data_IF_408027305303
#
_entry.id   IF_408027305303
#
_cell.length_a   1.000
_cell.length_b   1.000
_cell.length_c   1.000
_cell.angle_alpha   90.00
_cell.angle_beta   90.00
_cell.angle_gamma   90.00
#
_symmetry.space_group_name_H-M   'P 1'
#
loop_
_entity.id
_entity.type
_entity.pdbx_description
1 polymer ?
#
# COMPACT_ATOMS: atom_id res chain seq x y z
N UNK A 1 1.56 12.18 -22.32
CA UNK A 1 1.74 11.51 -20.99
C UNK A 1 0.70 11.51 -19.76
N UNK A 2 0.30 10.66 -19.46
CA UNK A 2 -0.71 9.60 -18.37
C UNK A 2 -0.47 11.39 -16.84
N UNK A 3 -1.62 11.07 -16.50
CA UNK A 3 -1.79 12.42 -15.53
C UNK A 3 -1.37 11.38 -14.29
N UNK A 4 -1.64 10.10 -14.31
CA UNK A 4 -1.05 9.13 -13.08
C UNK A 4 -1.28 7.64 -13.25
N UNK A 5 -0.98 7.19 -12.57
CA UNK A 5 -0.81 5.44 -12.76
C UNK A 5 -1.41 4.88 -11.54
N UNK A 6 -2.26 3.79 -12.11
CA UNK A 6 -2.64 2.91 -10.79
C UNK A 6 -2.64 1.91 -11.20
N UNK A 7 -1.94 0.95 -9.41
CA UNK A 7 -0.94 -0.09 -9.99
C UNK A 7 -2.14 -1.27 -8.91
N UNK A 8 -2.77 -2.07 -9.94
CA UNK A 8 -3.55 -2.82 -9.08
C UNK A 8 -3.96 -4.39 -9.62
N UNK A 9 -2.81 -5.24 -9.77
CA UNK A 9 -2.69 -6.88 -10.46
C UNK A 9 -3.29 -7.42 -9.25
N UNK A 10 -3.47 -8.53 -10.30
CA UNK A 10 -4.57 -9.49 -9.68
C UNK A 10 -3.34 -10.51 -8.94
N UNK A 11 -4.33 -11.85 -8.44
CA UNK A 11 -3.52 -12.53 -7.48
C UNK A 11 -2.72 -13.29 -7.49
N UNK A 12 -1.74 -13.12 -6.64
CA UNK A 12 0.07 -13.07 -6.56
C UNK A 12 0.27 -12.42 -5.54
N UNK A 13 2.23 -13.21 -5.33
CA UNK A 13 3.39 -11.84 -4.75
C UNK A 13 3.56 -11.14 -5.41
N UNK A 14 4.38 -9.87 -4.85
CA UNK A 14 4.59 -8.71 -5.81
C UNK A 14 5.70 -9.16 -6.46
N UNK A 15 6.42 -10.42 -6.13
CA UNK A 15 7.56 -10.57 -7.06
C UNK A 15 7.19 -11.19 -8.17
N UNK A 16 6.09 -11.73 -8.20
CA UNK A 16 5.25 -12.82 -9.57
C UNK A 16 4.43 -11.30 -10.20
N UNK A 17 4.27 -10.81 -9.59
CA UNK A 17 3.36 -8.96 -10.08
C UNK A 17 3.76 -8.39 -11.46
N UNK A 18 4.54 -8.89 -12.25
CA UNK A 18 4.71 -8.92 -13.68
C UNK A 18 5.45 -7.57 -13.57
N UNK A 19 5.65 -6.88 -14.38
CA UNK A 19 5.84 -5.00 -14.72
C UNK A 19 5.81 -4.16 -13.34
N UNK A 20 5.44 -4.70 -12.68
CA UNK A 20 4.70 -3.97 -11.31
C UNK A 20 6.07 -3.34 -10.34
N UNK A 21 6.93 -3.66 -9.96
CA UNK A 21 8.14 -3.50 -9.72
C UNK A 21 8.75 -2.70 -10.39
N UNK A 22 9.40 -2.94 -11.79
CA UNK A 22 9.84 -2.42 -12.74
C UNK A 22 9.22 -0.77 -13.05
N UNK A 23 8.11 -0.62 -13.00
CA UNK A 23 7.19 0.45 -13.33
C UNK A 23 7.06 1.55 -12.29
N UNK A 24 7.05 1.09 -11.27
CA UNK A 24 7.55 2.11 -9.86
C UNK A 24 8.33 2.56 -9.41
N UNK A 25 9.66 1.47 -10.05
CA UNK A 25 10.79 2.22 -9.91
C UNK A 25 10.86 2.81 -11.25
N UNK A 26 10.77 2.70 -12.36
CA UNK A 26 11.24 4.06 -13.19
C UNK A 26 10.25 5.13 -13.47
N UNK A 27 8.83 5.17 -12.51
CA UNK A 27 7.93 6.24 -12.92
C UNK A 27 8.10 6.98 -11.42
N UNK A 28 8.39 6.60 -10.41
CA UNK A 28 8.17 7.48 -8.83
C UNK A 28 9.13 8.73 -9.19
N UNK A 29 8.47 9.59 -8.79
CA UNK A 29 8.89 11.33 -8.87
C UNK A 29 8.60 11.81 -10.13
N UNK A 30 7.94 10.83 -10.92
CA UNK A 30 7.81 11.48 -12.42
C UNK A 30 6.68 11.68 -12.84
N UNK A 31 5.51 10.29 -12.47
CA UNK A 31 4.52 10.81 -12.71
C UNK A 31 3.70 9.99 -11.30
N UNK A 32 2.69 10.98 -11.01
CA UNK A 32 1.94 9.96 -9.70
C UNK A 32 1.50 8.23 -9.52
N UNK A 33 1.90 7.80 -8.46
CA UNK A 33 1.61 6.39 -8.64
C UNK A 33 0.32 6.36 -7.12
N UNK A 34 -0.85 5.21 -7.80
CA UNK A 34 -1.60 4.57 -6.83
C UNK A 34 -1.29 3.71 -6.75
N UNK A 35 -1.23 3.00 -5.67
CA UNK A 35 -1.14 1.23 -5.61
C UNK A 35 -2.36 0.57 -4.60
N UNK A 36 -3.00 -0.32 -5.21
CA UNK A 36 -4.33 -0.60 -4.42
C UNK A 36 -4.02 -2.71 -4.48
N UNK A 37 -4.05 -3.08 -3.41
CA UNK A 37 -4.09 -4.33 -2.94
C UNK A 37 -2.51 -4.52 -3.00
N UNK A 38 -2.36 -5.55 -4.52
CA UNK A 38 -0.64 -5.86 -4.80
C UNK A 38 -0.14 -5.02 -4.80
N UNK A 39 -0.44 -3.88 -5.47
CA UNK A 39 -0.18 -2.62 -6.02
C UNK A 39 0.35 -1.94 -4.78
N UNK A 40 -0.05 -1.56 -3.54
CA UNK A 40 0.27 -1.19 -2.55
C UNK A 40 1.36 -1.80 -1.16
N UNK A 41 1.38 -3.49 -1.48
CA UNK A 41 2.55 -4.49 -1.42
C UNK A 41 3.94 -3.80 -2.29
N UNK A 42 3.51 -4.00 -3.86
CA UNK A 42 4.92 -3.62 -4.93
C UNK A 42 5.24 -2.30 -4.63
N UNK A 43 4.33 -1.30 -3.95
CA UNK A 43 4.87 0.13 -3.57
C UNK A 43 5.12 -0.43 -2.44
N UNK A 44 5.23 -0.65 -1.31
CA UNK A 44 5.91 -1.20 0.16
C UNK A 44 7.34 -1.71 -0.24
N UNK A 45 7.60 -2.90 -1.27
CA UNK A 45 8.35 -3.68 -1.99
C UNK A 45 9.78 -2.65 -2.60
N UNK A 46 9.30 -1.91 -3.43
CA UNK A 46 9.55 -1.54 -4.16
C UNK A 46 10.19 -0.23 -3.55
N UNK A 47 10.30 0.27 -2.39
CA UNK A 47 11.25 1.24 -1.79
C UNK A 47 11.93 0.45 -0.67
N UNK A 48 12.06 -0.91 -0.49
CA UNK A 48 13.05 -1.53 0.94
C UNK A 48 12.23 -2.25 1.84
N UNK A 49 10.66 -1.83 1.88
CA UNK A 49 9.75 -2.98 2.64
C UNK A 49 9.41 -4.27 2.66
N UNK A 50 9.49 -5.03 3.08
CA UNK A 50 9.30 -7.10 3.37
C UNK A 50 7.98 -6.96 3.15
N UNK A 51 7.73 -8.07 2.13
CA UNK A 51 6.17 -8.19 2.85
C UNK A 51 6.49 -10.07 3.05
N UNK A 52 5.49 -9.94 4.21
CA UNK A 52 5.33 -11.24 4.64
C UNK A 52 3.64 -11.47 5.03
N UNK A 53 3.56 -12.79 5.86
CA UNK A 53 2.49 -13.25 6.11
C UNK A 53 1.70 -12.50 6.71
N UNK A 54 0.19 -12.17 6.29
CA UNK A 54 -0.39 -11.90 8.16
C UNK A 54 -1.04 -12.98 8.76
N UNK A 55 -0.63 -11.99 9.80
CA UNK A 55 -1.03 -13.20 11.50
C UNK A 55 -2.18 -13.26 11.55
N UNK A 56 -3.28 -12.84 10.87
CA UNK A 56 -4.55 -13.45 10.70
C UNK A 56 -4.91 -13.45 9.05
N UNK A 57 -5.45 -14.07 8.50
CA UNK A 57 -6.34 -14.40 6.81
C UNK A 57 -7.21 -13.52 7.19
N UNK A 58 -7.55 -12.55 6.13
CA UNK A 58 -8.80 -11.77 5.80
C UNK A 58 -9.16 -11.91 4.89
N UNK A 59 -10.25 -12.69 4.52
CA UNK A 59 -11.09 -12.53 3.27
C UNK A 59 -12.47 -12.41 3.54
N UNK A 60 -12.56 -11.24 2.81
CA UNK A 60 -14.35 -11.22 2.14
C UNK A 60 -14.88 -10.20 4.07
N UNK A 61 -13.74 -9.77 4.98
CA UNK A 61 -14.06 -9.38 5.93
C UNK A 61 -14.14 -7.69 6.00
N UNK A 62 -14.70 -7.22 6.78
CA UNK A 62 -14.76 -5.60 6.94
C UNK A 62 -13.57 -5.25 8.37
N UNK A 63 -12.68 -4.08 8.47
CA UNK A 63 -12.42 -3.74 9.25
C UNK A 63 -12.40 -1.73 9.51
N UNK A 64 -12.31 -1.90 10.41
CA UNK A 64 -12.17 0.23 10.29
C UNK A 64 -10.86 0.29 10.05
N UNK A 65 -10.76 1.15 9.43
CA UNK A 65 -9.27 1.59 8.99
C UNK A 65 -8.85 3.18 9.66
N UNK A 66 -8.18 3.38 10.47
CA UNK A 66 -7.46 4.44 10.84
C UNK A 66 -6.42 4.59 9.77
N UNK A 67 -6.11 6.44 10.00
CA UNK A 67 -5.46 6.93 8.76
C UNK A 67 -4.99 8.38 9.61
N UNK A 68 -4.40 9.07 8.98
CA UNK A 68 -3.29 10.59 9.10
C UNK A 68 -4.53 11.17 8.76
N UNK A 69 -5.13 11.32 7.77
CA UNK A 69 -5.87 12.46 7.58
C UNK A 69 -5.74 13.11 5.92
N UNK A 70 -3.99 12.25 5.99
CA UNK A 70 -3.49 13.12 4.72
C UNK A 70 -3.41 12.76 3.12
N UNK A 71 -3.16 13.11 2.39
CA UNK A 71 -2.83 12.86 0.80
C UNK A 71 -4.28 11.99 1.08
N UNK A 72 -4.52 10.32 0.40
CA UNK A 72 -5.83 10.27 -0.60
C UNK A 72 -6.80 10.12 0.37
N UNK A 73 -6.40 10.05 2.21
CA UNK A 73 -7.44 10.04 3.25
C UNK A 73 -7.81 11.42 3.60
N UNK A 74 -7.41 12.84 3.14
CA UNK A 74 -7.84 13.97 2.98
C UNK A 74 -9.77 13.90 3.02
N UNK A 75 -10.43 14.34 4.22
CA UNK A 75 -11.63 14.57 3.80
C UNK A 75 -12.58 13.03 4.32
N UNK A 76 -11.85 12.18 4.63
CA UNK A 76 -12.25 10.47 4.95
C UNK A 76 -12.62 10.57 6.25
N UNK A 77 -13.45 10.03 6.76
CA UNK A 77 -13.94 9.74 8.40
C UNK A 77 -12.86 9.26 9.02
N UNK A 78 -12.15 9.02 10.12
CA UNK A 78 -11.73 8.05 10.89
C UNK A 78 -12.10 7.57 12.12
N UNK A 79 -12.08 6.28 11.88
CA UNK A 79 -11.65 4.96 10.93
C UNK A 79 -12.86 5.09 9.86
N UNK A 80 -12.58 4.47 8.99
CA UNK A 80 -13.63 3.73 7.59
C UNK A 80 -13.50 2.84 7.61
N UNK A 81 -14.32 2.16 7.50
CA UNK A 81 -15.00 0.70 6.76
C UNK A 81 -14.52 0.48 5.28
N UNK A 82 -13.52 -0.52 5.72
CA UNK A 82 -12.90 -1.22 4.35
C UNK A 82 -12.42 -2.64 4.43
N UNK A 83 -13.12 -3.07 3.51
CA UNK A 83 -13.13 -4.76 3.04
C UNK A 83 -11.68 -5.24 2.90
N UNK A 84 -11.42 -6.32 3.40
CA UNK A 84 -10.31 -6.84 3.57
C UNK A 84 -10.25 -8.41 2.59
N UNK A 85 -9.19 -8.73 1.99
CA UNK A 85 -8.38 -9.59 1.10
C UNK A 85 -7.40 -10.37 1.40
N UNK A 86 -6.70 -9.84 2.06
CA UNK A 86 -5.01 -9.47 2.12
C UNK A 86 -4.94 -10.87 3.10
N UNK A 87 -4.02 -11.83 2.40
CA UNK A 87 -2.93 -12.81 3.07
C UNK A 87 -1.74 -12.44 3.37
N UNK A 88 -1.44 -11.44 2.53
CA UNK A 88 -0.04 -10.50 2.88
C UNK A 88 -0.12 -9.23 3.31
N UNK A 89 0.96 -9.03 4.23
CA UNK A 89 0.65 -7.29 4.43
C UNK A 89 2.37 -6.57 4.58
N UNK A 90 2.59 -6.07 5.29
CA UNK A 90 3.96 -5.18 4.71
C UNK A 90 4.17 -5.36 5.82
N UNK A 91 5.82 -5.68 6.44
CA UNK A 91 5.78 -6.09 8.08
C UNK A 91 6.45 -4.58 8.52
N UNK A 92 5.59 -4.21 9.98
CA UNK A 92 5.73 -3.01 10.28
C UNK A 92 7.34 -2.38 10.50
N UNK A 93 8.16 -3.41 11.01
CA UNK A 93 9.64 -2.95 11.02
C UNK A 93 10.58 -2.86 10.41
N UNK A 94 10.14 -3.35 9.08
CA UNK A 94 10.60 -3.30 7.73
C UNK A 94 10.82 -1.86 7.01
N UNK A 95 10.07 -1.10 7.51
CA UNK A 95 9.61 -0.09 6.82
C UNK A 95 10.79 0.76 6.42
N UNK A 96 11.41 1.70 5.64
CA UNK A 96 12.23 2.22 5.28
C UNK A 96 11.58 3.90 5.56
N UNK A 97 12.87 4.62 6.05
CA UNK A 97 12.77 5.87 6.08
C UNK A 97 11.84 6.73 5.11
N UNK A 98 12.50 6.37 3.88
CA UNK A 98 11.33 7.14 2.60
C UNK A 98 9.99 6.74 2.49
N UNK A 99 9.12 5.91 3.16
CA UNK A 99 8.00 5.83 3.38
C UNK A 99 7.47 6.12 4.82
N UNK A 100 5.87 6.82 4.46
CA UNK A 100 5.21 6.59 6.38
C UNK A 100 4.10 6.00 6.41
N UNK A 101 3.65 5.05 7.05
CA UNK A 101 2.87 4.57 7.14
C UNK A 101 1.00 5.49 7.41
N UNK A 102 0.60 5.53 6.86
CA UNK A 102 -0.33 6.81 6.26
C UNK A 102 -2.24 6.30 6.95
N UNK A 103 -2.11 5.09 7.04
CA UNK A 103 -3.35 4.12 7.76
C UNK A 103 -2.94 2.71 7.99
N UNK A 104 -3.75 2.35 9.14
CA UNK A 104 -3.26 0.85 9.73
C UNK A 104 -4.74 0.73 10.11
N UNK A 105 -4.80 -0.65 10.89
CA UNK A 105 -5.84 -1.67 11.94
C UNK A 105 -5.47 -1.70 13.59
N UNK A 106 -6.49 -1.40 14.17
CA UNK A 106 -6.44 -1.30 15.57
C UNK A 106 -5.27 -2.85 15.83
N UNK A 107 -4.73 -3.68 15.06
CA UNK A 107 -4.00 -4.79 15.68
C UNK A 107 -2.64 -4.13 14.92
N UNK A 108 -2.68 -3.08 14.59
CA UNK A 108 -1.16 -2.64 13.65
C UNK A 108 -0.89 -2.65 12.64
N UNK A 109 -1.56 -3.52 11.49
CA UNK A 109 -1.71 -3.93 10.25
C UNK A 109 -1.81 -2.73 9.26
N UNK A 110 -0.25 -2.76 8.45
CA UNK A 110 -0.46 -1.75 7.69
C UNK A 110 -1.62 -1.43 6.46
N UNK A 111 -2.45 -0.72 6.54
CA UNK A 111 -3.40 -0.38 5.50
C UNK A 111 -3.31 0.39 4.48
N UNK A 112 -2.26 1.45 4.82
CA UNK A 112 -1.89 2.58 3.76
C UNK A 112 -0.17 2.92 4.17
N UNK A 113 0.13 3.08 3.37
CA UNK A 113 1.60 3.64 2.57
C UNK A 113 1.61 5.42 1.87
N UNK A 114 2.78 6.06 2.43
CA UNK A 114 2.88 7.34 1.00
C UNK A 114 4.39 7.33 1.34
N UNK A 115 4.72 7.81 0.08
CA UNK A 115 6.38 8.67 -0.02
C UNK A 115 6.29 9.72 0.66
N UNK A 116 7.25 9.82 1.29
CA UNK A 116 7.93 11.66 2.16
C UNK A 116 7.69 12.56 1.01
N UNK A 117 8.29 12.35 0.00
CA UNK A 117 8.52 13.42 -1.27
C UNK A 117 8.05 13.21 -2.10
N UNK A 118 7.40 12.02 -2.74
CA UNK A 118 7.16 11.95 -3.85
C UNK A 118 5.48 11.25 -4.03
N UNK A 119 5.14 11.61 -5.62
CA UNK A 119 3.44 11.71 -5.46
C UNK A 119 3.29 10.40 -5.36
N UNK A 120 3.52 9.19 -4.58
CA UNK A 120 3.43 7.56 -4.35
C UNK A 120 3.13 7.16 -3.42
#
# INVERSE_FOLDING_TARGET
KPAGIVISPGPCTPDEAGISMELINRFSGKIPILGVCLGHLSIGQAFGGRIVRAGKVMHGKTSPVFHDGQGVFQGIASPFMATRYHSLVIEPSSIPDCLVVSAWTEEGEIMGVRHRTLPV
#
